data_IF_818875343976
#
_entry.id   IF_818875343976
#
_cell.length_a   1.000
_cell.length_b   1.000
_cell.length_c   1.000
_cell.angle_alpha   90.00
_cell.angle_beta   90.00
_cell.angle_gamma   90.00
#
_symmetry.space_group_name_H-M   'P 1'
#
loop_
_entity.id
_entity.type
_entity.pdbx_description
1 polymer ?
#
# COMPACT_ATOMS: atom_id res chain seq x y z
N UNK A 1 -9.68 -16.51 0.03
CA UNK A 1 -10.80 -17.95 0.03
C UNK A 1 -11.05 -17.89 -1.27
N UNK A 2 -11.72 -19.08 -1.88
CA UNK A 2 -12.27 -19.68 -2.90
C UNK A 2 -11.02 -19.57 -4.15
N UNK A 3 -9.63 -19.59 -3.40
CA UNK A 3 -8.43 -20.14 -4.32
C UNK A 3 -7.87 -21.53 -3.81
N UNK A 4 -7.47 -21.30 -2.60
CA UNK A 4 -6.39 -22.21 -2.08
C UNK A 4 -7.74 -22.86 -0.85
N UNK A 5 -8.66 -22.51 0.04
CA UNK A 5 -9.51 -22.95 0.51
C UNK A 5 -11.03 -22.29 0.51
N UNK A 6 -12.39 -22.68 0.83
CA UNK A 6 -13.23 -21.56 1.28
C UNK A 6 -13.37 -20.95 2.12
N UNK A 7 -12.06 -20.49 3.22
CA UNK A 7 -12.84 -19.44 3.47
C UNK A 7 -13.27 -20.13 5.57
N UNK A 8 -12.89 -19.23 6.12
CA UNK A 8 -13.32 -20.37 7.49
C UNK A 8 -13.97 -19.29 8.30
N UNK A 9 -14.89 -20.22 8.91
CA UNK A 9 -16.41 -19.82 8.67
C UNK A 9 -16.43 -19.12 10.74
N UNK A 10 -17.18 -18.77 11.25
CA UNK A 10 -17.65 -17.79 12.48
C UNK A 10 -17.63 -19.16 13.40
N UNK A 11 -17.02 -19.04 14.07
CA UNK A 11 -16.67 -20.58 15.20
C UNK A 11 -16.07 -21.55 15.14
N UNK A 12 -15.13 -21.51 13.55
CA UNK A 12 -14.56 -22.36 12.81
C UNK A 12 -12.81 -22.49 13.45
N UNK A 13 -11.95 -23.43 13.24
CA UNK A 13 -10.76 -23.06 13.03
C UNK A 13 -10.37 -24.02 11.85
N UNK A 14 -9.15 -23.36 11.10
CA UNK A 14 -8.15 -23.89 10.11
C UNK A 14 -6.85 -23.58 10.69
N UNK A 15 -5.98 -24.75 10.57
CA UNK A 15 -4.33 -24.84 11.11
C UNK A 15 -3.43 -24.28 9.35
N UNK A 16 -2.87 -23.26 9.81
CA UNK A 16 -1.83 -23.20 8.38
C UNK A 16 -0.60 -24.14 8.10
N UNK A 17 -0.31 -25.25 7.72
CA UNK A 17 0.60 -25.83 7.81
C UNK A 17 1.35 -26.01 5.95
N UNK A 18 2.84 -25.46 6.26
CA UNK A 18 3.60 -25.13 5.25
C UNK A 18 4.93 -25.48 5.58
N UNK A 19 6.07 -26.18 4.43
CA UNK A 19 7.36 -25.79 4.72
C UNK A 19 8.38 -24.87 4.43
N UNK A 20 8.49 -23.90 5.62
CA UNK A 20 9.50 -22.85 5.48
C UNK A 20 10.48 -23.44 4.77
N UNK A 21 11.09 -22.67 3.40
CA UNK A 21 12.32 -23.23 2.68
C UNK A 21 13.20 -21.93 2.66
N UNK A 22 12.89 -21.11 3.33
CA UNK A 22 13.26 -19.56 2.84
C UNK A 22 13.86 -18.84 4.03
N UNK A 23 14.42 -17.83 3.97
CA UNK A 23 14.90 -16.78 5.47
C UNK A 23 14.66 -15.74 4.54
N UNK A 24 14.27 -14.31 5.76
CA UNK A 24 14.09 -13.19 5.14
C UNK A 24 12.91 -12.80 6.27
N UNK A 25 12.58 -11.39 5.48
CA UNK A 25 11.72 -10.87 6.06
C UNK A 25 10.34 -10.55 5.11
N UNK A 26 8.84 -11.03 5.62
CA UNK A 26 7.58 -11.38 5.52
C UNK A 26 6.99 -10.77 5.91
N UNK A 27 5.58 -11.33 5.37
CA UNK A 27 4.39 -10.37 6.44
C UNK A 27 3.26 -11.27 5.85
N UNK A 28 2.35 -11.34 6.91
CA UNK A 28 0.95 -11.93 6.51
C UNK A 28 0.01 -10.96 6.53
N UNK A 29 -1.37 -11.26 5.87
CA UNK A 29 -2.33 -10.87 6.17
C UNK A 29 -3.65 -11.52 5.23
N UNK A 30 -4.64 -10.78 5.82
CA UNK A 30 -6.02 -11.53 5.85
C UNK A 30 -6.60 -11.46 4.54
N UNK A 31 -6.73 -12.34 3.14
CA UNK A 31 -7.42 -12.27 2.28
C UNK A 31 -9.16 -12.48 2.29
N UNK A 32 -9.52 -12.06 3.58
CA UNK A 32 -10.54 -12.27 3.12
C UNK A 32 -11.37 -11.11 2.98
N UNK A 33 -11.82 -10.46 2.05
CA UNK A 33 -12.73 -9.24 1.42
C UNK A 33 -12.11 -7.92 1.76
N UNK A 34 -11.99 -7.26 2.53
CA UNK A 34 -10.72 -6.01 3.10
C UNK A 34 -10.46 -5.87 4.45
N UNK A 35 -10.42 -7.26 4.89
CA UNK A 35 -9.94 -7.55 6.49
C UNK A 35 -8.36 -6.80 6.46
N UNK A 36 -7.51 -6.75 5.69
CA UNK A 36 -6.30 -5.95 5.63
C UNK A 36 -6.29 -4.83 5.93
N UNK A 37 -6.99 -4.38 5.47
CA UNK A 37 -7.23 -2.57 5.52
C UNK A 37 -7.66 -2.36 7.03
N UNK A 38 -8.34 -2.98 7.49
CA UNK A 38 -9.05 -3.24 9.18
C UNK A 38 -7.83 -3.85 9.84
N UNK A 39 -6.49 -4.30 9.27
CA UNK A 39 -4.88 -4.40 10.21
C UNK A 39 -4.99 -5.97 10.74
N UNK A 40 -5.75 -6.39 9.60
CA UNK A 40 -5.29 -7.86 10.12
C UNK A 40 -3.87 -8.43 8.99
N UNK A 41 -3.33 -7.60 9.45
CA UNK A 41 -2.01 -8.16 9.04
C UNK A 41 -0.60 -8.06 10.06
N UNK A 42 0.27 -8.63 9.76
CA UNK A 42 1.29 -8.50 10.72
C UNK A 42 2.87 -8.94 10.42
N UNK A 43 3.81 -8.85 10.70
CA UNK A 43 5.41 -9.49 10.38
C UNK A 43 5.69 -10.50 10.11
N UNK A 44 6.45 -11.21 9.53
CA UNK A 44 6.80 -12.86 9.78
C UNK A 44 8.24 -12.63 9.09
N UNK A 45 9.13 -12.90 10.05
CA UNK A 45 10.03 -12.81 10.10
C UNK A 45 10.63 -14.72 10.41
N UNK A 46 11.38 -14.92 9.32
CA UNK A 46 11.71 -15.94 9.31
C UNK A 46 13.38 -16.11 9.36
N UNK A 47 14.03 -16.40 10.31
CA UNK A 47 15.94 -16.08 10.87
C UNK A 47 16.27 -17.35 9.72
N UNK A 48 17.43 -17.15 9.17
CA UNK A 48 18.19 -17.93 8.40
C UNK A 48 18.50 -19.11 9.46
N UNK A 49 18.99 -20.43 8.67
CA UNK A 49 19.47 -21.25 9.43
C UNK A 49 21.44 -21.52 9.64
N UNK A 50 21.59 -20.52 8.90
CA UNK A 50 23.07 -20.31 9.05
C UNK A 50 23.05 -18.86 8.94
N UNK A 51 24.32 -18.15 10.14
CA UNK A 51 24.59 -16.68 9.76
C UNK A 51 24.28 -16.23 8.86
N UNK A 52 24.27 -14.89 8.83
CA UNK A 52 24.32 -13.75 8.01
C UNK A 52 25.50 -13.32 7.77
N UNK A 53 26.28 -13.06 6.29
CA UNK A 53 27.61 -13.21 6.41
C UNK A 53 27.60 -11.78 7.06
N UNK A 54 26.91 -11.45 7.66
CA UNK A 54 27.58 -9.70 8.01
C UNK A 54 26.64 -9.88 9.40
N UNK A 55 27.18 -8.65 10.24
CA UNK A 55 26.83 -8.77 11.52
C UNK A 55 26.02 -7.20 11.63
N UNK A 56 25.14 -7.17 12.44
CA UNK A 56 24.31 -6.16 13.35
C UNK A 56 23.73 -5.41 14.52
N UNK A 57 24.48 -4.50 14.92
CA UNK A 57 24.06 -4.12 16.75
C UNK A 57 22.82 -4.58 17.01
N UNK A 58 21.99 -3.97 16.57
CA UNK A 58 20.43 -4.38 16.92
C UNK A 58 19.32 -4.28 15.45
N UNK A 59 18.31 -5.22 15.18
CA UNK A 59 17.40 -6.02 14.40
C UNK A 59 16.18 -4.60 14.77
N UNK A 60 15.60 -4.39 14.04
CA UNK A 60 13.91 -3.72 14.47
C UNK A 60 13.22 -4.03 12.94
N UNK A 61 11.94 -4.38 13.15
CA UNK A 61 10.89 -4.55 12.21
C UNK A 61 10.10 -3.55 11.70
N UNK A 62 9.46 -2.75 10.83
CA UNK A 62 8.54 -1.68 10.71
C UNK A 62 8.35 -2.61 9.76
N UNK A 63 6.43 -2.11 10.03
CA UNK A 63 5.62 -2.33 8.96
C UNK A 63 4.93 -0.80 8.72
N UNK A 64 4.71 -0.92 7.33
CA UNK A 64 4.99 0.74 6.83
C UNK A 64 2.68 0.20 6.25
N UNK A 65 1.57 0.76 7.26
CA UNK A 65 0.73 0.64 6.14
C UNK A 65 0.19 2.46 6.09
N UNK A 66 -1.27 2.46 5.52
CA UNK A 66 -1.95 3.85 5.52
C UNK A 66 -3.00 3.10 6.45
N UNK A 67 -4.05 4.67 6.81
CA UNK A 67 -4.63 4.35 7.94
C UNK A 67 -5.51 5.67 7.37
N UNK A 68 -7.17 4.80 7.40
CA UNK A 68 -8.67 5.47 7.46
C UNK A 68 -9.35 5.41 8.66
N UNK A 69 -10.06 6.20 8.58
CA UNK A 69 -11.06 5.99 9.40
C UNK A 69 -12.84 5.65 8.08
N UNK A 70 -12.56 5.73 7.75
CA UNK A 70 -13.64 5.00 6.16
C UNK A 70 -13.86 4.02 5.99
N UNK A 71 -14.45 3.33 5.77
CA UNK A 71 -15.43 2.27 5.70
C UNK A 71 -14.73 1.81 4.81
N UNK A 72 -13.85 0.62 4.65
CA UNK A 72 -12.60 -0.08 3.15
C UNK A 72 -13.75 -0.16 2.56
N UNK A 73 -15.19 -0.57 2.35
CA UNK A 73 -15.99 -0.57 1.41
C UNK A 73 -16.59 0.79 0.52
N UNK A 74 -16.61 2.02 1.40
CA UNK A 74 -16.26 3.26 0.61
C UNK A 74 -15.29 3.28 0.36
N UNK A 75 -14.10 3.13 0.95
CA UNK A 75 -13.00 3.24 -0.12
C UNK A 75 -12.55 2.52 -1.06
N UNK A 76 -12.88 1.36 -1.53
CA UNK A 76 -13.21 0.57 -2.15
C UNK A 76 -13.97 1.01 -3.54
N UNK A 77 -15.29 1.25 -3.18
CA UNK A 77 -16.37 2.03 -4.52
C UNK A 77 -15.79 3.46 -4.85
N UNK A 78 -15.11 4.17 -3.65
CA UNK A 78 -14.64 5.49 -4.52
C UNK A 78 -13.41 5.31 -5.34
N UNK A 79 -12.66 4.54 -5.10
CA UNK A 79 -11.80 4.28 -6.35
C UNK A 79 -12.02 3.66 -7.11
N UNK A 80 -13.09 3.18 -7.73
CA UNK A 80 -13.83 2.05 -8.06
C UNK A 80 -14.43 3.40 -9.24
N UNK A 81 -14.99 3.85 -8.84
CA UNK A 81 -16.11 4.90 -9.38
C UNK A 81 -15.30 6.20 -10.21
N UNK A 82 -14.32 6.56 -9.43
CA UNK A 82 -13.46 7.67 -10.11
C UNK A 82 -11.99 8.04 -10.04
N UNK A 83 -11.33 7.62 -11.16
CA UNK A 83 -9.69 8.05 -10.63
C UNK A 83 -9.70 9.15 -9.85
N UNK A 84 -8.72 9.21 -9.14
CA UNK A 84 -8.32 10.72 -8.35
C UNK A 84 -8.86 10.61 -7.27
N UNK A 85 -9.82 10.00 -6.83
CA UNK A 85 -11.42 10.51 -6.44
C UNK A 85 -10.46 11.05 -4.55
N UNK A 86 -9.26 10.38 -3.97
CA UNK A 86 -8.19 11.10 -3.41
C UNK A 86 -7.43 11.73 -3.92
N UNK A 87 -7.14 12.22 -4.69
CA UNK A 87 -6.13 13.06 -5.00
C UNK A 87 -6.74 14.69 -5.04
N UNK A 88 -6.41 15.17 -3.56
CA UNK A 88 -6.75 16.56 -3.46
C UNK A 88 -5.55 17.67 -3.79
N UNK A 89 -4.62 17.21 -5.16
CA UNK A 89 -3.83 17.90 -5.28
C UNK A 89 -3.88 17.90 -7.03
N UNK A 90 -4.75 17.92 -7.20
CA UNK A 90 -5.07 18.66 -8.53
C UNK A 90 -5.04 19.92 -8.35
N UNK A 91 -3.87 19.97 -10.58
CA UNK A 91 -3.59 20.95 -10.50
C UNK A 91 -4.86 22.03 -11.29
N UNK A 92 -5.61 22.52 -11.01
CA UNK A 92 -6.81 23.32 -11.44
C UNK A 92 -6.22 24.88 -12.61
N UNK A 93 -6.84 25.23 -12.95
CA UNK A 93 -7.01 26.16 -14.12
C UNK A 93 -6.50 27.54 -13.47
N UNK A 94 -7.00 27.65 -12.21
CA UNK A 94 -6.76 28.72 -11.41
C UNK A 94 -5.02 28.75 -10.81
N UNK A 95 -4.57 27.32 -10.41
CA UNK A 95 -3.20 26.84 -10.71
C UNK A 95 -2.23 27.62 -11.50
N UNK A 96 -2.67 27.29 -12.84
CA UNK A 96 -2.08 27.81 -13.91
C UNK A 96 -1.55 29.40 -14.22
N UNK A 97 -2.64 29.76 -14.04
CA UNK A 97 -2.75 31.33 -13.89
C UNK A 97 -1.77 32.14 -12.85
N UNK A 98 -2.02 31.69 -11.51
CA UNK A 98 -1.28 31.73 -10.71
C UNK A 98 0.68 31.23 -10.74
N UNK A 99 0.83 30.28 -11.37
CA UNK A 99 2.25 29.84 -11.93
C UNK A 99 2.50 30.85 -12.85
N UNK A 100 1.66 31.11 -13.82
CA UNK A 100 2.26 31.98 -14.35
C UNK A 100 2.75 33.08 -14.37
N UNK A 101 1.91 33.57 -13.42
CA UNK A 101 2.15 35.18 -12.76
C UNK A 101 3.15 35.13 -12.05
N UNK A 102 3.83 34.10 -11.26
CA UNK A 102 4.65 33.59 -10.36
C UNK A 102 6.02 33.20 -10.91
N UNK A 103 6.25 32.07 -11.99
CA UNK A 103 6.98 31.81 -12.45
C UNK A 103 7.21 32.35 -14.02
N UNK A 104 6.36 32.39 -14.46
CA UNK A 104 6.51 32.83 -16.09
C UNK A 104 5.79 31.86 -17.09
N UNK A 105 5.67 31.84 -17.97
CA UNK A 105 4.81 31.03 -19.12
C UNK A 105 6.15 29.90 -19.24
N UNK A 106 7.24 30.14 -19.92
CA UNK A 106 8.43 29.31 -20.15
C UNK A 106 8.46 28.17 -19.37
N UNK A 107 8.83 28.67 -17.91
CA UNK A 107 8.93 27.73 -16.57
C UNK A 107 7.90 26.57 -15.97
N UNK A 108 6.71 27.49 -15.99
CA UNK A 108 5.22 26.56 -15.74
C UNK A 108 5.14 26.05 -16.98
N UNK A 109 4.82 26.11 -18.45
CA UNK A 109 5.00 25.12 -19.41
C UNK A 109 5.94 24.06 -19.40
N UNK A 110 6.91 24.13 -18.92
CA UNK A 110 8.17 23.26 -18.83
C UNK A 110 7.57 22.38 -17.97
N UNK A 111 7.68 23.14 -16.51
CA UNK A 111 6.84 22.28 -15.38
C UNK A 111 5.88 21.02 -15.43
N UNK A 112 4.65 21.49 -16.25
CA UNK A 112 3.19 20.79 -16.94
C UNK A 112 3.58 20.10 -17.62
N UNK A 113 4.90 20.37 -18.97
CA UNK A 113 5.25 19.40 -19.78
C UNK A 113 6.10 18.24 -19.29
N UNK A 114 6.82 18.14 -17.82
CA UNK A 114 7.24 17.87 -16.97
C UNK A 114 6.09 16.42 -16.38
N UNK A 115 5.53 16.98 -15.14
CA UNK A 115 4.17 16.30 -14.83
C UNK A 115 3.47 15.66 -15.98
N UNK A 116 3.11 15.83 -17.16
CA UNK A 116 2.14 15.39 -18.08
C UNK A 116 2.96 13.99 -18.96
N UNK A 117 4.35 14.04 -18.70
CA UNK A 117 5.09 12.62 -19.08
C UNK A 117 5.31 11.68 -18.18
N UNK A 118 4.56 11.91 -16.97
CA UNK A 118 5.36 11.67 -15.40
C UNK A 118 3.58 10.31 -15.42
N UNK A 119 2.72 10.58 -15.88
CA UNK A 119 1.41 9.97 -16.03
C UNK A 119 1.15 8.89 -17.00
#
# INVERSE_FOLDING_TARGET
PGVSFPGIARGETFTYEYELKQSGTYWYHSHSGLQEQLGHYGPLIVDPAEPEPFEHDRDYVVVLSDWTFEDPDRVFRKLKVAEGYYNYQKRTVFDFFRDVSAKGWNATLKERAMWGRMR
#
